data_IF_037362997707
#
_entry.id   IF_037362997707
#
_cell.length_a   1.000
_cell.length_b   1.000
_cell.length_c   1.000
_cell.angle_alpha   90.00
_cell.angle_beta   90.00
_cell.angle_gamma   90.00
#
_symmetry.space_group_name_H-M   'P 1'
#
loop_
_entity.id
_entity.type
_entity.pdbx_description
1 polymer ?
#
# COMPACT_ATOMS: atom_id res chain seq x y z
N UNK A 1 -31.92 71.66 44.70
CA UNK A 1 -30.62 70.83 45.55
C UNK A 1 -29.87 69.32 44.33
N UNK A 2 -28.49 69.40 44.53
CA UNK A 2 -27.89 68.23 43.94
C UNK A 2 -27.69 68.24 42.77
N UNK A 3 -26.72 68.16 42.27
CA UNK A 3 -25.75 68.50 41.19
C UNK A 3 -25.79 67.09 40.51
N UNK A 4 -25.74 67.80 38.84
CA UNK A 4 -25.40 66.78 37.64
C UNK A 4 -24.11 66.46 37.79
N UNK A 5 -23.54 65.49 38.05
CA UNK A 5 -22.47 64.36 37.56
C UNK A 5 -22.33 63.92 36.05
N UNK A 6 -21.30 65.05 35.25
CA UNK A 6 -21.10 64.83 33.87
C UNK A 6 -20.56 63.25 33.56
N UNK A 7 -20.90 62.50 33.67
CA UNK A 7 -19.52 61.31 32.70
C UNK A 7 -19.62 61.54 31.26
N UNK A 8 -18.99 61.53 30.46
CA UNK A 8 -19.10 61.49 29.23
C UNK A 8 -18.20 60.53 29.10
N UNK A 9 -18.80 59.40 28.26
CA UNK A 9 -18.47 58.38 27.18
C UNK A 9 -18.22 57.89 26.04
N UNK A 10 -17.76 57.65 25.04
CA UNK A 10 -17.60 57.93 23.30
C UNK A 10 -18.55 57.03 22.90
N UNK A 11 -19.14 57.55 22.81
CA UNK A 11 -19.90 57.35 20.70
C UNK A 11 -19.53 55.62 20.71
N UNK A 12 -20.45 54.81 20.53
CA UNK A 12 -20.34 53.35 19.94
C UNK A 12 -19.78 54.09 18.25
N UNK A 13 -18.51 53.28 17.98
CA UNK A 13 -18.02 53.20 17.08
C UNK A 13 -18.30 51.78 16.02
N UNK A 14 -19.28 51.83 15.26
CA UNK A 14 -19.02 50.50 14.36
C UNK A 14 -18.29 50.14 13.87
N UNK A 15 -17.20 49.04 14.42
CA UNK A 15 -16.17 48.31 13.73
C UNK A 15 -15.66 47.60 15.01
N UNK A 16 -15.34 46.46 14.68
CA UNK A 16 -14.20 45.71 14.77
C UNK A 16 -14.76 44.31 15.69
N UNK A 17 -15.39 43.08 14.27
CA UNK A 17 -15.77 41.93 15.45
C UNK A 17 -14.49 41.52 16.87
N UNK A 18 -14.76 42.03 17.96
CA UNK A 18 -14.13 41.42 19.15
C UNK A 18 -13.70 40.01 18.98
N UNK A 19 -12.62 39.65 18.57
CA UNK A 19 -11.45 37.93 19.03
C UNK A 19 -12.52 37.08 19.77
N UNK A 20 -13.41 36.00 19.28
CA UNK A 20 -13.33 34.78 19.65
C UNK A 20 -12.64 33.72 18.75
N UNK A 21 -11.51 34.20 18.62
CA UNK A 21 -10.77 33.50 17.78
C UNK A 21 -9.61 32.62 19.08
N UNK A 22 -10.52 31.86 19.12
CA UNK A 22 -8.69 31.26 20.30
C UNK A 22 -8.22 30.60 18.74
N UNK A 23 -6.66 31.06 18.71
CA UNK A 23 -5.53 30.45 18.35
C UNK A 23 -5.13 29.56 19.35
N UNK A 24 -5.42 28.17 18.64
CA UNK A 24 -5.29 27.00 19.52
C UNK A 24 -3.49 27.03 19.04
N UNK A 25 -2.97 27.67 19.88
CA UNK A 25 -0.91 27.67 19.59
C UNK A 25 -0.74 26.35 20.17
N UNK A 26 -1.23 24.75 20.04
CA UNK A 26 -0.58 24.02 20.35
C UNK A 26 1.30 23.97 20.10
N UNK A 27 1.67 24.53 20.52
CA UNK A 27 2.66 23.98 20.51
C UNK A 27 3.01 22.38 19.57
N UNK A 28 3.08 21.89 18.76
CA UNK A 28 3.25 20.90 18.07
C UNK A 28 4.36 20.05 18.08
N UNK A 29 4.52 19.63 19.48
CA UNK A 29 5.93 18.54 20.00
C UNK A 29 5.26 17.28 19.41
N UNK A 30 4.51 17.49 18.37
CA UNK A 30 3.90 16.32 17.55
C UNK A 30 5.30 15.32 17.33
N UNK A 31 5.40 14.27 17.64
CA UNK A 31 6.62 13.19 16.85
C UNK A 31 6.38 12.87 15.59
N UNK A 32 6.78 12.31 14.68
CA UNK A 32 6.71 11.71 13.24
C UNK A 32 5.73 10.77 13.20
N UNK A 33 5.84 9.84 14.40
CA UNK A 33 4.95 8.79 14.69
C UNK A 33 3.54 9.19 14.55
N UNK A 34 3.38 9.94 15.79
CA UNK A 34 1.98 10.81 16.30
C UNK A 34 1.43 11.73 14.58
N UNK A 35 2.39 12.03 13.93
CA UNK A 35 1.30 12.39 12.60
C UNK A 35 1.15 10.84 11.04
N UNK A 36 1.99 9.87 11.48
CA UNK A 36 2.09 8.85 11.14
C UNK A 36 0.57 8.06 11.40
N UNK A 37 0.26 8.44 12.73
CA UNK A 37 -0.61 7.52 13.45
C UNK A 37 -2.04 8.51 12.78
N UNK A 38 -1.64 9.58 13.07
CA UNK A 38 -2.98 10.09 12.80
C UNK A 38 -3.36 10.11 10.78
N UNK A 39 -2.29 10.29 9.93
CA UNK A 39 -2.52 10.16 8.66
C UNK A 39 -3.22 8.63 8.52
N UNK A 40 -2.34 7.98 8.47
CA UNK A 40 -2.83 6.07 8.75
C UNK A 40 -4.30 6.20 9.05
N UNK A 41 -4.69 6.53 9.99
CA UNK A 41 -6.04 6.62 10.55
C UNK A 41 -7.40 5.47 9.34
N UNK A 42 -7.49 4.06 9.60
CA UNK A 42 -8.78 3.69 8.66
C UNK A 42 -7.68 2.86 7.39
N UNK A 43 -6.69 3.24 7.20
CA UNK A 43 -6.22 2.50 6.02
C UNK A 43 -5.55 1.26 6.31
N UNK A 44 -5.26 0.54 5.59
CA UNK A 44 -4.33 -1.05 5.69
C UNK A 44 -2.95 -1.08 5.79
N UNK A 45 -2.43 0.14 6.79
CA UNK A 45 -1.00 0.25 6.85
C UNK A 45 -0.66 0.78 7.97
N UNK A 46 0.41 0.43 8.23
CA UNK A 46 0.56 -0.08 9.56
C UNK A 46 2.34 0.56 10.05
N UNK A 47 2.30 1.30 11.09
CA UNK A 47 3.50 1.80 11.32
C UNK A 47 4.93 0.64 12.00
N UNK A 48 6.01 0.23 11.80
CA UNK A 48 6.59 -0.69 12.18
C UNK A 48 7.69 0.39 13.30
N UNK A 49 6.84 -0.24 14.66
CA UNK A 49 7.22 0.38 15.67
C UNK A 49 8.20 0.13 17.00
N UNK A 50 8.55 -1.38 16.02
CA UNK A 50 9.53 -2.26 16.83
C UNK A 50 10.11 -2.58 16.22
N UNK A 51 12.17 -3.01 16.28
CA UNK A 51 12.49 -3.54 15.23
C UNK A 51 12.98 -5.09 15.72
N UNK A 52 12.21 -5.64 16.95
CA UNK A 52 12.08 -7.02 16.64
C UNK A 52 10.52 -7.55 15.90
N UNK A 53 9.79 -6.55 14.87
CA UNK A 53 8.72 -6.74 14.02
C UNK A 53 9.20 -7.78 13.11
N UNK A 54 8.48 -9.33 12.97
CA UNK A 54 8.97 -10.41 11.70
C UNK A 54 8.77 -9.80 10.83
N UNK A 55 8.04 -8.32 10.21
CA UNK A 55 8.17 -8.33 8.90
C UNK A 55 9.11 -7.74 8.54
N UNK A 56 9.66 -6.96 9.28
CA UNK A 56 11.63 -6.95 8.95
C UNK A 56 12.65 -8.04 7.87
N UNK A 57 12.14 -9.26 7.72
CA UNK A 57 12.68 -10.12 7.15
C UNK A 57 12.65 -9.85 5.43
N UNK A 58 11.06 -9.62 5.44
CA UNK A 58 10.14 -9.41 4.12
C UNK A 58 11.02 -7.93 3.67
N UNK A 59 10.51 -6.93 4.70
CA UNK A 59 10.56 -5.62 4.43
C UNK A 59 12.40 -4.79 3.83
N UNK A 60 13.28 -5.57 4.46
CA UNK A 60 14.70 -5.34 4.16
C UNK A 60 14.83 -6.06 2.55
N UNK A 61 14.37 -7.33 2.72
CA UNK A 61 14.86 -7.66 1.17
C UNK A 61 13.41 -6.45 0.03
N UNK A 62 12.71 -5.31 0.62
CA UNK A 62 12.30 -4.60 -0.35
C UNK A 62 13.13 -3.27 0.09
N UNK A 63 13.29 -2.92 1.11
CA UNK A 63 14.66 -2.05 1.12
C UNK A 63 15.62 -2.28 -0.01
N UNK A 64 16.44 -2.95 -0.04
CA UNK A 64 17.43 -4.41 -0.73
C UNK A 64 17.70 -3.50 -2.41
N UNK A 65 16.28 -4.20 -3.04
CA UNK A 65 15.83 -3.99 -4.02
C UNK A 65 15.44 -2.47 -4.68
N UNK A 66 15.14 -1.77 -3.72
CA UNK A 66 14.75 -0.22 -4.18
C UNK A 66 15.88 0.51 -4.24
N UNK A 67 15.49 1.44 -5.43
CA UNK A 67 16.49 2.28 -6.06
C UNK A 67 16.50 4.03 -5.12
N UNK A 68 15.96 3.91 -4.24
CA UNK A 68 15.08 5.10 -3.06
C UNK A 68 15.43 3.91 -2.01
N UNK A 69 17.33 5.02 -1.50
CA UNK A 69 17.92 4.93 -0.36
C UNK A 69 17.71 6.08 0.68
N UNK A 70 18.11 5.79 1.93
CA UNK A 70 17.92 6.89 2.99
C UNK A 70 19.66 7.01 3.04
N UNK A 71 19.80 8.39 2.48
CA UNK A 71 21.40 9.14 3.32
C UNK A 71 21.99 8.32 4.45
N UNK A 72 22.83 7.53 4.77
CA UNK A 72 23.27 7.74 5.97
C UNK A 72 23.19 6.04 6.57
N UNK A 73 21.94 5.60 5.92
CA UNK A 73 21.65 4.28 6.35
C UNK A 73 22.30 2.99 5.03
N UNK A 74 23.85 2.60 5.35
CA UNK A 74 24.36 1.81 4.87
C UNK A 74 23.94 0.19 4.36
N UNK A 75 23.44 -0.29 5.12
CA UNK A 75 22.93 -1.45 4.70
C UNK A 75 20.93 -1.84 5.01
N UNK A 76 20.55 -2.74 4.46
CA UNK A 76 19.37 -3.02 4.60
C UNK A 76 18.90 -3.31 6.58
N UNK A 77 19.84 -3.86 7.24
CA UNK A 77 20.19 -4.19 8.34
C UNK A 77 19.70 -3.34 9.42
N UNK A 78 20.59 -2.01 8.94
CA UNK A 78 20.49 -0.56 9.98
C UNK A 78 18.89 0.10 9.80
N UNK A 79 17.94 -0.62 8.91
CA UNK A 79 16.62 0.05 8.32
C UNK A 79 15.84 0.16 9.98
N UNK A 80 15.77 -0.98 10.41
CA UNK A 80 14.76 -1.31 11.70
C UNK A 80 14.96 0.23 12.82
N UNK A 81 16.26 0.23 13.22
CA UNK A 81 16.99 1.00 14.22
C UNK A 81 17.35 2.47 13.33
N UNK A 82 17.02 2.55 11.98
CA UNK A 82 16.83 4.06 11.88
C UNK A 82 15.19 4.55 12.00
N UNK A 83 14.44 3.44 11.38
CA UNK A 83 13.20 4.12 11.49
C UNK A 83 12.60 4.42 13.44
N UNK A 84 13.48 3.40 14.45
CA UNK A 84 13.00 3.78 15.48
C UNK A 84 13.75 4.99 16.17
N UNK A 85 14.94 4.87 15.77
CA UNK A 85 14.94 6.50 16.16
C UNK A 85 14.25 7.75 15.33
N UNK A 86 14.38 7.76 13.80
CA UNK A 86 13.26 8.93 13.66
C UNK A 86 11.55 8.91 13.79
N UNK A 87 10.91 8.06 13.68
CA UNK A 87 9.83 7.90 14.66
C UNK A 87 9.66 8.90 15.65
N UNK A 88 10.28 8.64 16.52
CA UNK A 88 10.59 9.41 17.88
C UNK A 88 11.22 10.46 17.67
N UNK A 89 11.44 11.21 16.34
CA UNK A 89 12.00 12.87 16.57
C UNK A 89 11.00 13.38 16.12
N UNK A 90 10.94 14.75 16.56
CA UNK A 90 9.90 15.90 16.32
C UNK A 90 9.54 16.12 14.93
N UNK A 91 8.58 16.27 14.13
CA UNK A 91 8.05 16.19 13.36
C UNK A 91 9.18 17.93 12.44
N UNK A 92 9.76 17.03 10.91
CA UNK A 92 10.52 17.32 10.07
C UNK A 92 10.12 16.73 8.72
N UNK A 93 9.65 17.29 7.67
CA UNK A 93 9.01 17.28 6.69
C UNK A 93 10.14 16.00 5.70
N UNK A 94 11.50 16.18 5.31
CA UNK A 94 12.06 15.48 4.69
C UNK A 94 12.40 13.74 5.38
N UNK A 95 12.06 14.13 6.72
CA UNK A 95 12.40 12.74 7.82
C UNK A 95 11.32 11.88 7.60
N UNK A 96 9.95 12.95 7.83
CA UNK A 96 8.77 12.28 7.76
C UNK A 96 8.57 11.88 6.40
N UNK A 97 8.56 11.97 5.49
CA UNK A 97 8.58 11.53 3.96
C UNK A 97 9.00 10.00 3.52
N UNK A 98 10.61 10.06 4.45
CA UNK A 98 11.38 8.67 4.45
C UNK A 98 11.05 7.99 5.65
N UNK A 99 10.35 8.05 6.37
CA UNK A 99 9.53 7.11 7.52
C UNK A 99 8.66 7.09 6.99
N UNK A 100 7.50 7.72 6.33
CA UNK A 100 6.33 6.93 5.64
C UNK A 100 6.60 6.03 4.95
N UNK A 101 7.58 5.74 4.18
CA UNK A 101 8.05 5.30 2.85
C UNK A 101 8.53 3.83 3.88
N UNK A 102 9.51 4.50 4.59
CA UNK A 102 10.52 2.98 4.71
C UNK A 102 9.78 2.48 6.61
N UNK A 103 9.69 3.42 7.38
CA UNK A 103 8.92 2.84 8.55
C UNK A 103 7.27 2.63 8.85
N UNK A 104 6.70 2.86 7.58
CA UNK A 104 4.89 2.20 7.28
C UNK A 104 4.98 1.30 6.13
N UNK A 105 4.38 -0.06 6.47
CA UNK A 105 3.66 -1.11 5.36
C UNK A 105 2.69 -1.28 5.08
N UNK A 106 2.43 -1.62 3.85
CA UNK A 106 0.81 -2.28 3.77
C UNK A 106 0.79 -3.08 4.05
N UNK A 107 -0.20 -3.45 4.44
CA UNK A 107 -1.00 -4.76 5.52
C UNK A 107 -2.13 -5.22 4.23
N UNK A 108 -2.43 -4.72 3.35
CA UNK A 108 -3.61 -5.10 2.54
C UNK A 108 -3.18 -6.74 2.02
N UNK A 109 -3.57 -6.96 1.72
CA UNK A 109 -3.21 -8.21 0.23
C UNK A 109 -3.26 -8.08 -0.90
N UNK A 110 -2.77 -8.78 -1.41
CA UNK A 110 -2.63 -8.25 -3.53
C UNK A 110 -3.79 -8.57 -3.77
N UNK A 111 -4.67 -9.22 -3.28
CA UNK A 111 -6.44 -9.17 -3.75
C UNK A 111 -7.25 -7.95 -3.48
N UNK A 112 -6.70 -7.58 -2.26
CA UNK A 112 -7.24 -6.50 -1.71
C UNK A 112 -6.89 -4.80 -2.17
N UNK A 113 -5.47 -4.80 -2.55
CA UNK A 113 -5.49 -4.18 -3.27
C UNK A 113 -5.67 -3.74 -4.61
N UNK A 114 -5.46 -5.03 -5.29
CA UNK A 114 -5.98 -5.18 -6.98
C UNK A 114 -7.60 -4.61 -6.72
N UNK A 115 -8.52 -5.47 -6.08
CA UNK A 115 -9.97 -4.71 -5.66
C UNK A 115 -9.84 -3.30 -5.67
N UNK A 116 -8.87 -2.34 -5.05
CA UNK A 116 -9.01 -1.20 -4.94
C UNK A 116 -9.03 -0.56 -6.34
N UNK A 117 -8.19 -1.36 -7.11
CA UNK A 117 -8.03 -0.61 -8.61
C UNK A 117 -8.96 -1.21 -9.36
N UNK A 118 -10.13 -1.74 -9.07
CA UNK A 118 -11.11 -2.02 -9.43
C UNK A 118 -11.04 -3.60 -10.60
N UNK A 119 -10.32 -4.21 -10.03
CA UNK A 119 -9.53 -5.52 -10.83
C UNK A 119 -10.55 -6.27 -9.98
N UNK A 120 -11.24 -7.39 -10.64
CA UNK A 120 -12.12 -8.62 -10.23
C UNK A 120 -10.76 -9.62 -10.50
N UNK A 121 -10.33 -10.49 -9.89
CA UNK A 121 -10.14 -11.81 -9.66
C UNK A 121 -10.99 -12.75 -10.09
N UNK A 122 -10.54 -14.04 -10.27
CA UNK A 122 -11.15 -15.20 -10.53
C UNK A 122 -11.24 -15.62 -9.22
N UNK A 123 -12.34 -15.91 -8.86
CA UNK A 123 -12.69 -16.48 -7.51
C UNK A 123 -11.88 -17.91 -7.04
N UNK A 124 -11.62 -18.07 -5.67
CA UNK A 124 -11.35 -19.67 -5.43
C UNK A 124 -12.17 -20.66 -5.34
N UNK A 125 -13.14 -20.62 -5.32
CA UNK A 125 -14.12 -21.83 -5.20
C UNK A 125 -15.60 -20.75 -5.44
N UNK A 126 -16.37 -21.93 -6.36
CA UNK A 126 -17.73 -21.38 -7.18
C UNK A 126 -18.05 -22.38 -7.89
N UNK A 127 -19.12 -21.83 -8.56
CA UNK A 127 -19.48 -22.80 -10.27
C UNK A 127 -18.51 -22.11 -11.55
N UNK A 128 -18.54 -23.02 -12.31
CA UNK A 128 -17.47 -22.79 -12.78
C UNK A 128 -15.98 -21.99 -13.23
N UNK A 129 -15.64 -21.69 -12.26
CA UNK A 129 -14.21 -21.52 -11.80
C UNK A 129 -13.57 -22.67 -12.72
N UNK A 130 -13.02 -23.85 -12.70
CA UNK A 130 -12.61 -24.31 -13.34
C UNK A 130 -12.54 -24.08 -14.96
N UNK A 131 -13.49 -23.85 -15.50
CA UNK A 131 -13.34 -23.52 -16.56
C UNK A 131 -12.68 -21.86 -17.09
N UNK A 132 -13.04 -21.12 -16.11
CA UNK A 132 -12.09 -20.03 -15.59
C UNK A 132 -11.01 -20.08 -15.86
N UNK A 133 -9.99 -21.15 -15.20
CA UNK A 133 -8.86 -21.10 -14.86
C UNK A 133 -8.02 -21.82 -16.14
N UNK A 134 -8.88 -23.23 -16.92
CA UNK A 134 -8.48 -23.17 -17.87
C UNK A 134 -8.77 -22.07 -19.25
N UNK A 135 -9.80 -21.36 -19.07
CA UNK A 135 -9.30 -20.21 -20.59
C UNK A 135 -8.58 -19.28 -19.81
N UNK A 136 -7.86 -18.87 -18.83
CA UNK A 136 -6.99 -18.00 -18.64
C UNK A 136 -5.45 -18.61 -19.08
N UNK A 137 -5.74 -20.02 -18.52
CA UNK A 137 -4.30 -20.69 -18.64
C UNK A 137 -3.83 -21.08 -20.34
N UNK A 138 -5.18 -20.96 -21.44
CA UNK A 138 -5.02 -20.47 -22.69
C UNK A 138 -4.34 -19.83 -23.21
N UNK A 139 -4.73 -18.29 -22.35
CA UNK A 139 -4.01 -17.13 -22.97
C UNK A 139 -2.41 -17.23 -21.77
N UNK A 140 -2.32 -17.31 -20.63
CA UNK A 140 -0.93 -17.90 -20.73
C UNK A 140 -0.48 -18.68 -21.53
N UNK A 141 -0.41 -19.56 -21.57
CA UNK A 141 0.30 -20.43 -22.78
C UNK A 141 0.63 -19.86 -24.03
N UNK A 142 -0.51 -19.06 -24.60
CA UNK A 142 -0.42 -18.52 -26.55
C UNK A 142 0.69 -17.61 -25.42
N UNK A 143 0.58 -16.60 -24.58
CA UNK A 143 1.55 -15.23 -24.54
C UNK A 143 2.74 -15.57 -23.60
N UNK A 144 3.10 -16.73 -23.11
CA UNK A 144 4.18 -17.04 -22.63
C UNK A 144 5.47 -16.43 -22.80
N UNK A 145 5.63 -16.69 -24.45
CA UNK A 145 7.10 -15.92 -24.64
C UNK A 145 6.30 -14.14 -25.42
N UNK A 146 6.24 -14.08 -25.13
CA UNK A 146 5.66 -12.26 -25.35
C UNK A 146 5.23 -11.15 -24.60
N UNK A 147 5.03 -12.37 -22.83
CA UNK A 147 4.50 -11.41 -21.84
C UNK A 147 5.52 -10.33 -21.04
N UNK A 148 6.66 -10.51 -21.65
CA UNK A 148 8.05 -9.89 -20.92
C UNK A 148 8.57 -9.79 -19.06
N UNK A 149 8.20 -9.38 -18.93
CA UNK A 149 8.37 -9.05 -17.34
C UNK A 149 7.04 -9.93 -16.76
N UNK A 150 5.89 -9.45 -17.28
CA UNK A 150 4.67 -10.34 -16.91
C UNK A 150 4.18 -11.72 -16.62
N UNK A 151 5.70 -12.58 -17.40
CA UNK A 151 5.88 -13.69 -17.78
C UNK A 151 5.78 -14.84 -16.47
N UNK A 152 4.71 -15.45 -16.47
CA UNK A 152 4.92 -17.13 -15.15
C UNK A 152 6.28 -17.46 -15.57
N UNK A 153 7.29 -18.25 -14.41
CA UNK A 153 8.68 -18.45 -14.99
C UNK A 153 8.16 -19.60 -14.01
N UNK A 154 6.86 -19.95 -13.67
CA UNK A 154 6.77 -21.71 -12.65
C UNK A 154 6.62 -22.71 -13.51
N UNK A 155 7.43 -23.64 -13.64
CA UNK A 155 7.43 -24.57 -14.77
C UNK A 155 6.61 -25.19 -14.03
N UNK A 156 5.59 -25.57 -12.90
CA UNK A 156 4.21 -26.25 -12.93
C UNK A 156 3.34 -25.69 -13.28
N UNK A 157 2.76 -24.32 -14.24
CA UNK A 157 2.01 -23.88 -14.69
C UNK A 157 2.74 -23.83 -16.33
N UNK A 158 3.50 -23.54 -16.87
CA UNK A 158 3.78 -23.39 -18.17
C UNK A 158 5.14 -24.09 -18.07
N UNK A 159 5.64 -25.37 -18.18
CA UNK A 159 6.72 -26.39 -18.25
C UNK A 159 6.16 -27.68 -19.21
N UNK A 160 7.27 -28.04 -19.95
CA UNK A 160 7.00 -28.81 -20.73
C UNK A 160 5.77 -30.12 -20.80
N UNK A 161 5.89 -30.40 -19.77
CA UNK A 161 4.98 -31.41 -18.75
C UNK A 161 3.33 -30.78 -19.22
N UNK A 162 3.07 -29.40 -18.77
CA UNK A 162 1.77 -29.26 -19.13
C UNK A 162 1.54 -28.67 -20.64
N UNK A 163 0.93 -30.03 -21.25
CA UNK A 163 0.61 -29.64 -22.65
C UNK A 163 -0.71 -29.35 -22.73
N UNK A 164 -1.67 -29.18 -21.87
CA UNK A 164 -3.01 -28.83 -22.28
C UNK A 164 -3.94 -28.16 -20.95
N UNK A 165 -4.84 -27.03 -21.42
CA UNK A 165 -5.70 -26.81 -20.45
C UNK A 165 -6.22 -27.69 -18.69
N UNK A 166 -6.44 -29.16 -19.43
CA UNK A 166 -6.75 -29.61 -18.29
C UNK A 166 -5.87 -29.70 -16.85
N UNK A 167 -4.29 -30.00 -17.55
CA UNK A 167 -3.38 -29.64 -16.53
C UNK A 167 -3.40 -28.33 -16.03
N UNK A 168 -2.61 -27.56 -17.32
CA UNK A 168 -2.57 -25.94 -16.83
C UNK A 168 -3.68 -25.40 -16.14
N UNK A 169 -4.79 -25.33 -16.49
CA UNK A 169 -6.06 -25.16 -15.77
C UNK A 169 -5.54 -24.45 -14.41
N UNK A 170 -5.31 -26.28 -13.43
CA UNK A 170 -5.84 -26.03 -12.10
C UNK A 170 -4.57 -25.82 -11.56
N UNK A 171 -3.22 -25.92 -11.94
CA UNK A 171 -1.70 -25.06 -11.68
C UNK A 171 -1.83 -23.65 -11.77
N UNK A 172 -2.32 -23.59 -12.63
CA UNK A 172 -2.44 -21.23 -12.84
C UNK A 172 -3.64 -21.27 -11.41
N UNK A 173 -4.67 -22.24 -11.22
CA UNK A 173 -5.47 -21.75 -9.94
C UNK A 173 -4.64 -21.89 -8.50
N UNK A 174 -3.63 -22.54 -8.66
CA UNK A 174 -2.60 -22.68 -7.15
C UNK A 174 -1.94 -21.72 -7.41
N UNK A 175 -1.38 -21.34 -8.60
CA UNK A 175 -0.67 -20.47 -8.55
C UNK A 175 -1.28 -18.91 -8.00
N UNK A 176 -2.52 -18.43 -8.53
CA UNK A 176 -3.12 -17.24 -8.56
C UNK A 176 -3.75 -17.32 -7.15
N UNK A 177 -4.10 -18.26 -6.26
CA UNK A 177 -4.90 -18.45 -5.23
C UNK A 177 -3.99 -18.18 -3.87
N UNK A 178 -2.75 -18.84 -4.64
CA UNK A 178 -1.63 -19.19 -3.56
C UNK A 178 -1.04 -17.51 -3.22
N UNK A 179 -1.23 -16.77 -4.32
CA UNK A 179 -0.81 -15.12 -4.26
C UNK A 179 -1.58 -14.20 -3.23
N UNK A 180 -3.19 -15.06 -3.53
CA UNK A 180 -4.01 -13.47 -3.47
C UNK A 180 -4.09 -13.23 -2.15
N UNK A 181 -3.74 -13.91 -0.65
CA UNK A 181 -3.69 -13.95 0.53
C UNK A 181 -1.83 -13.15 0.58
N UNK A 182 -0.99 -12.88 -0.06
CA UNK A 182 0.37 -12.04 0.17
C UNK A 182 -0.11 -10.23 0.42
N UNK A 183 0.65 -10.20 1.67
CA UNK A 183 0.46 -9.08 1.96
C UNK A 183 1.45 -8.28 1.05
N UNK A 184 1.04 -6.92 0.72
CA UNK A 184 1.92 -5.97 -0.20
C UNK A 184 3.18 -5.27 0.30
N UNK A 185 3.46 -6.01 2.07
CA UNK A 185 4.97 -5.11 2.43
C UNK A 185 5.58 -6.29 1.58
N UNK A 186 5.16 -7.18 1.34
CA UNK A 186 6.35 -8.41 0.71
C UNK A 186 6.99 -8.27 -0.64
N UNK A 187 8.11 -8.77 -1.06
CA UNK A 187 8.79 -8.46 -2.16
C UNK A 187 7.83 -9.16 -3.12
N UNK A 188 7.64 -10.23 -3.21
CA UNK A 188 7.33 -11.41 -4.36
C UNK A 188 5.78 -10.43 -3.93
N UNK A 189 4.98 -10.29 -3.61
CA UNK A 189 3.76 -9.88 -4.09
C UNK A 189 4.14 -8.44 -4.40
N UNK A 190 4.66 -7.76 -4.31
CA UNK A 190 4.88 -6.39 -5.27
C UNK A 190 5.50 -7.05 -6.70
N UNK A 191 6.25 -7.43 -6.44
CA UNK A 191 6.93 -8.24 -7.93
C UNK A 191 5.93 -8.98 -9.38
N UNK A 192 4.56 -10.07 -8.01
CA UNK A 192 3.62 -10.44 -8.42
C UNK A 192 2.32 -9.59 -9.13
N UNK A 193 2.50 -8.47 -8.50
CA UNK A 193 0.97 -7.57 -8.71
C UNK A 193 0.49 -7.62 -9.67
N UNK A 194 1.22 -7.07 -10.94
CA UNK A 194 0.50 -7.24 -12.14
C UNK A 194 0.27 -8.39 -12.89
N UNK A 195 1.56 -9.52 -12.80
CA UNK A 195 1.29 -10.89 -13.43
C UNK A 195 -0.12 -11.33 -12.57
N UNK A 196 -0.35 -11.27 -11.13
CA UNK A 196 -1.72 -11.79 -10.83
C UNK A 196 -2.83 -10.98 -11.68
N UNK A 197 -2.64 -9.70 -11.56
CA UNK A 197 -3.87 -8.96 -12.40
C UNK A 197 -3.69 -9.20 -13.74
N UNK A 198 -3.12 -9.50 -14.30
CA UNK A 198 -3.19 -10.10 -16.07
C UNK A 198 -3.65 -11.03 -16.24
N UNK A 199 -3.07 -12.48 -15.43
CA UNK A 199 -3.18 -13.79 -15.63
C UNK A 199 -4.68 -13.88 -14.69
N UNK A 200 -4.95 -13.62 -13.33
CA UNK A 200 -6.10 -14.04 -12.74
C UNK A 200 -7.23 -13.35 -12.33
N UNK A 201 -7.32 -12.18 -13.85
CA UNK A 201 -8.32 -11.58 -13.38
C UNK A 201 -9.55 -12.25 -13.79
N UNK A 202 -11.15 -11.77 -13.82
CA UNK A 202 -12.33 -12.37 -14.80
C UNK A 202 -11.97 -11.81 -15.91
N UNK A 203 -11.13 -11.36 -16.64
CA UNK A 203 -11.30 -11.16 -18.34
C UNK A 203 -10.03 -11.74 -18.93
N UNK A 204 -9.19 -12.55 -17.65
CA UNK A 204 -8.08 -13.17 -18.09
C UNK A 204 -8.03 -14.16 -18.95
N UNK A 205 -8.84 -14.66 -19.13
CA UNK A 205 -9.33 -15.78 -20.57
C UNK A 205 -10.93 -15.07 -21.48
N UNK A 206 -10.88 -13.77 -21.60
CA UNK A 206 -12.23 -13.55 -22.59
C UNK A 206 -10.85 -12.46 -23.21
N UNK A 207 -10.86 -12.73 -25.09
CA UNK A 207 -10.28 -12.36 -25.94
C UNK A 207 -10.10 -10.59 -26.11
N UNK A 208 -9.55 -9.63 -25.42
CA UNK A 208 -10.02 -8.34 -25.72
C UNK A 208 -10.40 -7.64 -26.36
N UNK A 209 -11.71 -7.35 -26.18
CA UNK A 209 -12.47 -6.92 -27.03
C UNK A 209 -12.40 -5.38 -27.18
N UNK A 210 -11.78 -5.27 -28.29
CA UNK A 210 -11.25 -3.55 -29.17
C UNK A 210 -11.94 -2.71 -28.49
N UNK A 211 -12.12 -1.83 -27.47
CA UNK A 211 -12.61 -0.76 -27.37
C UNK A 211 -11.61 0.28 -28.07
#
# INVERSE_FOLDING_TARGET
MAAALKTLLPVAGIGGVGAAGGYYLLSDSSTIKDKLKEELRGQPRRILSSDASAEWSEWKKVYKASSSKISGVSSEEDLPKWCMNTLGQKFEQSKYALAKEWCVIDTSTLKGTLSLQGVNLIPESGNGIDQKFKDAWKKVNSEKNSAGQLAISDDSVIGSSVSDENKGGPELQKWCTSRYSWAMYKLEARNDLEKVKKWCSEGAGVAAQAQ
#
